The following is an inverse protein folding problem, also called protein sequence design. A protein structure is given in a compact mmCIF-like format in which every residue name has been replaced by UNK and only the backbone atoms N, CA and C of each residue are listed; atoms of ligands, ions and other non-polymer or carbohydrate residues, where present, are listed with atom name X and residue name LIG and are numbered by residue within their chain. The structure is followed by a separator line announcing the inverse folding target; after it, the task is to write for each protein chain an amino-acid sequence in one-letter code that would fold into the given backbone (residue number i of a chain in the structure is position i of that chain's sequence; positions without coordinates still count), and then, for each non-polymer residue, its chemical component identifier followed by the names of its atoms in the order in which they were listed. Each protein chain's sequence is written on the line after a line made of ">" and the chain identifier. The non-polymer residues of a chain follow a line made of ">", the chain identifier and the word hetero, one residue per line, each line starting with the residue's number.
data_IF_157403776253
#
_entry.id   IF_157403776253
#
_cell.length_a   1.000
_cell.length_b   1.000
_cell.length_c   1.000
_cell.angle_alpha   90.00
_cell.angle_beta   90.00
_cell.angle_gamma   90.00
#
_symmetry.space_group_name_H-M   'P 1'
#
loop_
_entity.id
_entity.type
_entity.pdbx_description
1 polymer ?
#
# COMPACT_ATOMS: atom_id res chain seq x y z
N UNK A 1 -18.80 -18.71 -1.59
CA UNK A 1 -19.65 -17.81 -0.99
C UNK A 1 -18.57 -16.60 -1.20
N UNK A 2 -18.78 -15.34 -1.69
CA UNK A 2 -18.27 -14.01 -2.36
C UNK A 2 -17.64 -13.67 -0.53
N UNK A 3 -16.44 -13.33 -0.67
CA UNK A 3 -15.80 -12.85 0.46
C UNK A 3 -15.93 -11.08 0.34
N UNK A 4 -17.72 -10.95 1.29
CA UNK A 4 -17.81 -9.48 1.12
C UNK A 4 -17.29 -8.95 2.03
N UNK A 5 -15.68 -7.74 1.56
CA UNK A 5 -15.01 -6.91 2.01
C UNK A 5 -15.87 -5.87 2.49
N UNK A 6 -15.35 -5.03 3.84
CA UNK A 6 -16.24 -4.03 4.59
C UNK A 6 -15.37 -2.96 4.95
N UNK A 7 -15.75 -1.47 4.27
CA UNK A 7 -14.84 -0.80 4.57
C UNK A 7 -15.84 0.34 4.80
N UNK A 8 -15.35 1.01 6.31
CA UNK A 8 -15.77 2.01 6.98
C UNK A 8 -14.92 2.89 7.49
N UNK A 9 -15.85 4.31 7.90
CA UNK A 9 -15.28 5.24 8.33
C UNK A 9 -15.10 6.23 6.89
N UNK A 10 -14.96 7.96 7.28
CA UNK A 10 -15.65 8.74 6.11
C UNK A 10 -14.51 8.54 4.96
N UNK A 11 -12.99 8.97 5.61
CA UNK A 11 -11.78 8.78 4.48
C UNK A 11 -11.92 7.84 3.26
N UNK A 12 -11.80 6.46 4.12
CA UNK A 12 -11.60 5.35 3.28
C UNK A 12 -12.70 5.28 2.38
N UNK A 13 -13.97 5.44 2.61
CA UNK A 13 -15.46 5.25 1.52
C UNK A 13 -15.38 6.61 0.72
N UNK A 14 -15.24 7.67 1.14
CA UNK A 14 -14.67 8.74 0.06
C UNK A 14 -13.83 8.53 -0.64
N UNK A 15 -12.24 7.91 -0.29
CA UNK A 15 -11.92 7.73 -1.30
C UNK A 15 -11.85 6.09 -2.38
N UNK A 16 -12.95 5.25 -2.07
CA UNK A 16 -13.79 4.56 -2.08
C UNK A 16 -14.44 4.83 -3.66
N UNK A 17 -15.02 5.84 -3.60
CA UNK A 17 -16.04 6.15 -4.24
C UNK A 17 -15.61 7.10 -5.34
N UNK A 18 -14.47 8.41 -5.53
CA UNK A 18 -13.17 8.69 -6.05
C UNK A 18 -12.78 8.30 -6.77
N UNK A 19 -11.93 6.85 -6.34
CA UNK A 19 -10.84 6.10 -7.06
C UNK A 19 -11.46 5.41 -8.30
N UNK A 20 -13.02 5.13 -8.01
CA UNK A 20 -13.48 4.40 -9.62
C UNK A 20 -12.80 3.39 -9.55
N UNK A 21 -12.07 2.51 -8.86
CA UNK A 21 -11.63 1.57 -8.77
C UNK A 21 -12.69 -0.05 -8.25
N UNK A 22 -12.72 -0.15 -6.83
CA UNK A 22 -13.52 -1.05 -6.56
C UNK A 22 -14.59 -0.60 -6.45
N UNK A 23 -15.83 -1.48 -7.27
CA UNK A 23 -17.24 -0.66 -7.21
C UNK A 23 -17.64 -1.41 -5.42
N UNK A 24 -18.22 -0.57 -5.23
CA UNK A 24 -19.32 -0.86 -3.72
C UNK A 24 -20.48 -1.29 -4.11
N UNK A 25 -20.87 -2.09 -3.86
CA UNK A 25 -22.44 -2.79 -3.87
C UNK A 25 -23.39 -1.88 -3.24
N UNK A 26 -23.14 -1.57 -2.29
CA UNK A 26 -24.02 -0.85 -1.05
C UNK A 26 -23.12 0.13 -0.18
N UNK A 27 -23.94 1.38 0.41
CA UNK A 27 -23.11 2.24 1.32
C UNK A 27 -24.37 2.45 2.46
N UNK A 28 -24.06 1.73 3.47
CA UNK A 28 -24.64 2.23 4.66
C UNK A 28 -24.40 3.64 5.28
N UNK A 29 -25.22 4.54 5.55
CA UNK A 29 -25.38 5.92 6.00
C UNK A 29 -26.34 6.47 7.04
N UNK A 30 -25.24 7.18 8.04
CA UNK A 30 -26.51 7.49 9.54
C UNK A 30 -27.41 7.70 8.79
N UNK A 31 -28.82 7.74 9.03
CA UNK A 31 -29.67 8.12 9.11
C UNK A 31 -29.78 9.89 9.38
N UNK A 32 -30.10 11.34 8.58
CA UNK A 32 -30.07 12.03 8.92
C UNK A 32 -28.59 12.43 8.39
N UNK A 33 -28.09 12.27 7.85
CA UNK A 33 -26.58 12.47 7.16
C UNK A 33 -26.43 14.05 7.26
N UNK A 34 -25.50 14.56 7.60
CA UNK A 34 -25.27 16.23 7.45
C UNK A 34 -23.86 16.28 7.02
N UNK A 35 -23.36 17.30 6.55
CA UNK A 35 -21.97 17.73 6.32
C UNK A 35 -21.17 16.81 5.01
N UNK A 36 -20.00 16.38 5.79
CA UNK A 36 -18.89 14.92 5.28
C UNK A 36 -20.05 14.23 5.25
N UNK A 37 -21.14 13.37 5.37
CA UNK A 37 -21.88 12.39 5.09
C UNK A 37 -22.52 12.57 4.19
N UNK A 38 -23.41 14.06 3.87
CA UNK A 38 -23.67 14.19 3.18
C UNK A 38 -23.15 14.15 1.54
N UNK A 39 -21.52 14.54 1.49
CA UNK A 39 -21.04 14.19 -0.05
C UNK A 39 -20.57 12.63 0.27
N UNK A 40 -20.64 11.87 1.00
CA UNK A 40 -20.34 10.16 0.58
C UNK A 40 -22.00 9.87 -0.29
N UNK A 41 -22.88 10.71 0.74
CA UNK A 41 -24.40 10.57 -0.46
C UNK A 41 -24.25 10.53 -1.75
N UNK A 42 -23.58 12.11 -1.46
CA UNK A 42 -24.03 12.70 -3.55
C UNK A 42 -22.70 11.69 -4.35
N UNK A 43 -21.57 11.80 -3.66
CA UNK A 43 -20.83 10.69 -4.46
C UNK A 43 -21.02 9.21 -4.80
N UNK A 44 -22.03 8.41 -3.71
CA UNK A 44 -22.48 6.90 -4.02
C UNK A 44 -23.72 7.08 -5.24
N UNK A 45 -24.56 8.71 -4.76
CA UNK A 45 -25.37 8.00 -5.92
C UNK A 45 -24.93 8.58 -7.23
N UNK A 46 -24.12 9.36 -7.53
CA UNK A 46 -23.51 10.05 -8.98
C UNK A 46 -22.99 8.31 -9.60
N UNK A 47 -22.22 7.69 -8.28
CA UNK A 47 -21.16 6.76 -8.94
C UNK A 47 -22.71 5.56 -9.15
N UNK A 48 -23.79 5.62 -9.11
CA UNK A 48 -24.74 4.34 -9.12
C UNK A 48 -25.13 3.20 -8.43
N UNK A 49 -23.96 3.71 -7.06
CA UNK A 49 -24.44 2.57 -5.82
C UNK A 49 -25.24 3.08 -5.00
N UNK A 50 -26.15 1.93 -4.67
CA UNK A 50 -27.14 1.85 -3.71
C UNK A 50 -26.67 2.28 -2.42
N UNK A 51 -27.67 3.24 -1.84
CA UNK A 51 -27.50 3.72 -0.61
C UNK A 51 -28.60 3.77 0.12
N UNK A 52 -28.06 2.93 1.62
CA UNK A 52 -29.35 2.66 2.39
C UNK A 52 -29.30 3.88 3.82
N UNK A 53 -30.14 4.24 4.33
CA UNK A 53 -30.27 4.38 6.02
C UNK A 53 -30.15 4.01 6.85
N UNK A 54 -29.30 4.10 8.07
CA UNK A 54 -29.55 3.38 8.97
C UNK A 54 -29.30 3.57 10.67
N UNK A 55 -29.60 3.30 11.80
CA UNK A 55 -29.42 3.72 12.52
C UNK A 55 -27.85 3.73 13.21
N UNK A 56 -27.32 4.25 14.18
CA UNK A 56 -25.98 4.02 14.82
C UNK A 56 -25.93 2.46 15.26
N UNK A 57 -26.65 1.97 15.73
CA UNK A 57 -26.47 0.41 16.29
C UNK A 57 -26.79 -0.54 15.12
N UNK A 58 -27.26 -0.18 13.81
CA UNK A 58 -27.21 -0.88 12.66
C UNK A 58 -25.76 -0.77 12.20
N UNK A 59 -25.50 0.28 11.79
CA UNK A 59 -24.04 0.31 11.43
C UNK A 59 -23.09 -0.49 12.33
N UNK A 60 -23.59 -0.12 13.50
CA UNK A 60 -22.30 -1.02 14.40
C UNK A 60 -22.44 -2.33 14.16
N UNK A 61 -23.62 -2.58 13.79
CA UNK A 61 -23.62 -4.33 13.84
C UNK A 61 -23.25 -4.61 12.50
N UNK A 62 -22.68 -3.63 11.78
CA UNK A 62 -22.96 -4.38 10.20
C UNK A 62 -21.30 -4.11 10.06
N UNK A 63 -20.94 -2.60 10.81
CA UNK A 63 -19.21 -3.40 10.61
C UNK A 63 -18.60 -3.41 11.58
N UNK A 64 -19.42 -4.10 12.34
CA UNK A 64 -18.39 -5.18 13.50
C UNK A 64 -18.05 -4.21 14.61
N UNK A 65 -17.97 -2.73 15.17
CA UNK A 65 -17.09 -1.88 15.44
C UNK A 65 -18.54 -0.42 15.60
N UNK A 66 -18.15 0.45 16.61
CA UNK A 66 -18.30 1.57 16.85
C UNK A 66 -17.60 2.69 15.86
N UNK A 67 -16.46 2.55 15.94
CA UNK A 67 -15.30 3.17 15.16
C UNK A 67 -15.74 3.61 13.34
N UNK A 68 -17.40 3.67 13.09
CA UNK A 68 -17.87 3.45 11.56
C UNK A 68 -17.85 5.24 11.23
N UNK A 69 -17.76 5.90 12.05
CA UNK A 69 -17.87 7.27 11.81
C UNK A 69 -19.36 7.82 10.97
N UNK A 70 -20.14 6.57 11.17
CA UNK A 70 -21.63 7.00 10.19
C UNK A 70 -21.70 6.78 8.75
N UNK A 71 -21.03 5.16 8.46
CA UNK A 71 -20.51 5.25 7.41
C UNK A 71 -19.82 3.70 7.31
N UNK A 72 -20.75 2.94 6.21
CA UNK A 72 -20.08 1.64 6.04
C UNK A 72 -20.39 1.46 4.30
N UNK A 73 -19.54 0.87 3.62
CA UNK A 73 -19.74 -0.01 2.49
C UNK A 73 -18.94 -1.14 2.47
N UNK A 74 -20.33 -1.59 1.70
CA UNK A 74 -19.90 -3.16 1.27
C UNK A 74 -19.42 -3.43 -0.07
N UNK A 75 -17.96 -4.17 -0.33
CA UNK A 75 -17.16 -3.77 -1.32
C UNK A 75 -16.95 -5.27 -1.58
N UNK A 76 -16.74 -5.68 -2.99
CA UNK A 76 -16.16 -6.94 -3.21
C UNK A 76 -14.46 -6.71 -2.54
N UNK A 77 -14.00 -7.88 -2.89
CA UNK A 77 -12.40 -8.49 -1.91
C UNK A 77 -11.64 -7.24 -2.17
N UNK A 78 -10.70 -6.79 -2.11
CA UNK A 78 -9.74 -5.92 -2.98
C UNK A 78 -9.09 -7.36 -3.21
N UNK A 79 -8.85 -7.39 -5.21
CA UNK A 79 -8.17 -8.42 -5.47
C UNK A 79 -6.23 -8.06 -5.84
N UNK A 80 -5.70 -8.93 -6.19
CA UNK A 80 -4.83 -9.03 -6.36
C UNK A 80 -4.31 -9.02 -7.82
N UNK A 81 -3.20 -7.96 -8.02
CA UNK A 81 -2.73 -7.79 -9.68
C UNK A 81 -1.66 -9.36 -9.82
N UNK A 82 -1.37 -9.82 -10.84
CA UNK A 82 -0.26 -10.33 -11.16
C UNK A 82 0.90 -9.26 -11.70
N UNK A 83 2.43 -9.86 -11.69
CA UNK A 83 3.36 -9.12 -11.57
C UNK A 83 3.23 -8.82 -13.08
N UNK A 84 2.80 -9.04 -13.70
CA UNK A 84 3.04 -8.93 -15.25
C UNK A 84 2.24 -7.57 -15.33
N UNK A 85 0.73 -7.53 -14.67
CA UNK A 85 0.16 -6.28 -14.76
C UNK A 85 0.67 -5.23 -14.30
N UNK A 86 1.68 -5.43 -13.13
CA UNK A 86 2.45 -4.36 -12.48
C UNK A 86 3.10 -3.56 -12.99
N UNK A 87 4.06 -4.34 -14.20
CA UNK A 87 5.36 -4.11 -14.95
C UNK A 87 4.77 -2.94 -15.75
N UNK A 88 3.50 -3.06 -16.62
CA UNK A 88 3.15 -2.36 -17.64
C UNK A 88 2.16 -1.26 -16.91
N UNK A 89 2.01 -1.08 -15.42
CA UNK A 89 1.93 0.03 -15.00
C UNK A 89 2.76 1.21 -15.29
N UNK A 90 4.08 1.34 -15.12
CA UNK A 90 5.15 2.15 -15.25
C UNK A 90 5.52 2.39 -16.74
N UNK A 91 4.78 1.89 -17.42
CA UNK A 91 5.13 1.91 -18.81
C UNK A 91 3.86 2.95 -19.84
N UNK A 92 2.75 2.54 -19.42
CA UNK A 92 1.64 3.12 -19.74
C UNK A 92 1.87 4.52 -18.89
N UNK A 93 2.59 4.67 -17.85
CA UNK A 93 2.55 6.21 -17.44
C UNK A 93 3.68 6.84 -17.57
N UNK A 94 4.52 6.17 -18.71
CA UNK A 94 5.75 6.46 -19.19
C UNK A 94 6.95 7.15 -17.99
N UNK A 95 7.22 6.53 -16.81
CA UNK A 95 7.99 6.65 -15.97
C UNK A 95 8.67 5.56 -15.51
N UNK A 96 9.86 5.91 -14.56
CA UNK A 96 11.03 5.31 -14.24
C UNK A 96 10.03 4.55 -13.45
N UNK A 97 10.07 2.81 -13.54
CA UNK A 97 9.73 1.96 -12.78
C UNK A 97 10.09 2.00 -11.25
N UNK A 98 8.85 2.07 -9.99
CA UNK A 98 9.21 2.18 -8.65
C UNK A 98 8.54 1.32 -8.22
N UNK A 99 8.81 0.49 -7.40
CA UNK A 99 7.75 -0.71 -6.52
C UNK A 99 8.55 -1.07 -5.49
N UNK A 100 7.92 -1.66 -4.28
CA UNK A 100 8.17 -1.67 -3.09
C UNK A 100 7.34 -3.76 -2.73
N UNK A 101 8.81 -3.81 -2.53
CA UNK A 101 8.42 -5.77 -2.34
C UNK A 101 8.64 -5.55 -0.55
N UNK A 102 7.61 -6.55 0.14
CA UNK A 102 7.58 -6.62 1.50
C UNK A 102 7.96 -7.96 1.74
N UNK A 103 8.64 -8.72 2.36
CA UNK A 103 9.56 -9.71 2.93
C UNK A 103 8.81 -10.01 4.70
N UNK A 104 7.80 -10.86 4.86
CA UNK A 104 6.96 -11.32 5.79
C UNK A 104 6.96 -10.45 6.90
N UNK A 105 5.98 -9.08 6.40
CA UNK A 105 5.38 -8.06 6.86
C UNK A 105 4.08 -8.77 7.37
N UNK A 106 3.54 -8.60 9.05
CA UNK A 106 3.07 -9.69 9.27
C UNK A 106 1.49 -8.75 10.18
N UNK A 107 2.05 -7.70 10.26
CA UNK A 107 1.17 -6.50 10.86
C UNK A 107 0.01 -5.91 10.04
N UNK A 108 -0.77 -5.86 9.81
CA UNK A 108 -1.86 -5.53 9.48
C UNK A 108 -1.84 -4.25 9.22
N UNK A 109 -1.46 -2.88 10.06
CA UNK A 109 -1.03 -1.66 10.68
C UNK A 109 0.20 -1.33 9.78
N UNK A 110 1.16 -1.63 9.87
CA UNK A 110 2.20 -1.56 9.15
C UNK A 110 2.26 -2.06 7.55
N UNK A 111 1.77 -2.99 7.34
CA UNK A 111 1.13 -3.43 5.53
C UNK A 111 0.63 -2.11 5.56
N UNK A 112 -1.05 -1.60 5.66
CA UNK A 112 -1.36 -0.75 5.49
C UNK A 112 -0.88 0.34 5.40
N UNK A 113 0.02 1.39 6.09
CA UNK A 113 0.84 2.12 6.49
C UNK A 113 2.12 2.02 5.44
N UNK A 114 2.36 0.73 4.45
CA UNK A 114 3.27 1.30 3.90
C UNK A 114 2.61 0.83 2.20
N UNK A 115 1.40 0.45 2.49
CA UNK A 115 0.58 0.75 1.17
C UNK A 115 0.41 2.14 1.14
N UNK A 116 0.25 2.77 2.08
CA UNK A 116 -0.44 4.33 2.24
C UNK A 116 1.07 5.06 1.56
N UNK A 117 2.06 5.05 2.21
CA UNK A 117 3.10 5.18 1.96
C UNK A 117 3.71 4.91 0.54
N UNK A 118 3.67 3.50 -0.30
CA UNK A 118 3.97 3.67 -1.61
C UNK A 118 3.37 3.86 -2.40
N UNK A 119 1.99 4.42 -2.19
CA UNK A 119 0.79 5.30 -2.87
C UNK A 119 1.38 6.87 -3.11
N UNK A 120 1.54 7.41 -1.54
CA UNK A 120 1.83 9.00 -1.70
C UNK A 120 3.33 9.32 -2.26
N UNK A 121 4.25 8.25 -2.05
CA UNK A 121 5.11 8.65 -3.08
C UNK A 121 5.64 7.94 -4.56
N UNK A 122 4.48 7.61 -5.12
CA UNK A 122 5.01 7.70 -6.32
C UNK A 122 4.89 6.20 -6.84
N UNK A 123 4.73 4.82 -5.89
CA UNK A 123 5.16 3.75 -6.32
C UNK A 123 4.14 3.19 -7.43
N UNK A 124 4.20 2.36 -8.12
CA UNK A 124 3.57 1.77 -9.25
C UNK A 124 2.87 0.60 -8.87
N UNK A 125 3.45 -0.08 -8.02
CA UNK A 125 2.80 -1.40 -7.04
C UNK A 125 3.41 -2.01 -6.07
N UNK A 126 2.89 -2.89 -5.55
CA UNK A 126 3.62 -3.64 -3.85
C UNK A 126 3.77 -4.44 -4.28
N UNK A 127 4.42 -5.72 -3.90
CA UNK A 127 4.59 -7.19 -4.02
C UNK A 127 4.90 -7.32 -2.90
N UNK A 128 3.92 -8.54 -2.41
CA UNK A 128 3.83 -9.70 -1.22
C UNK A 128 4.13 -11.06 -1.71
N UNK A 129 4.75 -11.71 -0.50
CA UNK A 129 4.40 -13.18 -0.83
C UNK A 129 3.28 -13.77 -0.13
N UNK A 130 2.76 -14.83 -0.81
CA UNK A 130 1.76 -15.73 -1.03
C UNK A 130 1.60 -15.87 0.75
N UNK A 131 2.67 -16.60 1.58
CA UNK A 131 3.27 -17.17 2.78
C UNK A 131 3.82 -16.28 3.65
N UNK A 132 3.45 -16.37 4.75
CA UNK A 132 3.78 -15.65 6.20
C UNK A 132 3.78 -14.00 5.92
N UNK A 133 3.20 -13.60 5.18
CA UNK A 133 2.54 -11.98 5.00
C UNK A 133 1.18 -12.08 5.39
N UNK A 134 0.50 -11.06 5.85
CA UNK A 134 -0.17 -9.92 6.14
C UNK A 134 -1.45 -9.78 4.65
N UNK A 135 -2.26 -10.52 4.32
CA UNK A 135 -3.30 -10.27 2.86
C UNK A 135 -3.33 -8.61 3.20
N UNK A 136 -4.80 -8.55 1.49
CA UNK A 136 -5.32 -7.30 2.07
C UNK A 136 -6.78 -7.49 2.80
N UNK A 137 -6.43 -7.97 4.48
CA UNK A 137 -7.28 -7.66 5.03
C UNK A 137 -8.43 -6.22 5.58
N UNK A 138 -9.46 -6.48 6.07
CA UNK A 138 -10.14 -5.08 6.18
C UNK A 138 -9.11 -4.32 7.52
N UNK A 139 -8.38 -5.05 8.20
CA UNK A 139 -7.69 -4.19 8.72
C UNK A 139 -6.48 -3.51 8.49
N UNK A 140 -5.76 -4.37 7.28
CA UNK A 140 -4.85 -3.63 6.51
C UNK A 140 -5.43 -2.21 5.43
N UNK A 141 -6.81 -2.79 5.12
CA UNK A 141 -7.50 -1.62 4.22
C UNK A 141 -7.93 -0.33 4.76
N UNK A 142 -8.15 -0.35 6.29
CA UNK A 142 -8.30 0.50 7.11
C UNK A 142 -6.87 1.39 7.31
N UNK A 143 -6.00 1.10 7.54
CA UNK A 143 -4.58 1.06 8.03
C UNK A 143 -3.76 2.07 7.01
N UNK A 144 -4.72 1.52 5.52
CA UNK A 144 -4.02 2.34 4.43
C UNK A 144 -4.65 3.52 4.12
N UNK A 145 -5.83 4.03 5.16
CA UNK A 145 -6.81 4.68 4.41
C UNK A 145 -7.28 5.40 3.57
N UNK A 146 -7.66 4.47 2.40
CA UNK A 146 -8.09 4.31 1.22
C UNK A 146 -6.91 3.83 0.10
N UNK A 147 -5.61 3.92 0.52
CA UNK A 147 -4.90 4.03 -0.50
C UNK A 147 -4.43 2.68 -1.26
N UNK A 148 -5.55 1.43 -0.75
CA UNK A 148 -5.60 0.30 -1.52
C UNK A 148 -6.53 0.43 -2.55
N UNK A 149 -7.12 1.83 -3.11
CA UNK A 149 -8.03 1.88 -4.33
C UNK A 149 -6.96 2.35 -4.69
N UNK A 150 -5.88 2.65 -5.06
CA UNK A 150 -5.52 3.53 -6.36
C UNK A 150 -3.39 2.79 -6.35
N UNK A 151 -2.92 1.92 -5.32
CA UNK A 151 -2.23 1.17 -5.29
C UNK A 151 -2.00 -0.73 -5.57
N UNK A 152 -1.61 -1.28 -6.71
CA UNK A 152 -1.38 -2.66 -7.42
C UNK A 152 -0.64 -3.00 -6.14
N UNK A 153 -1.61 -4.14 -6.01
CA UNK A 153 -0.72 -5.22 -5.19
C UNK A 153 -0.35 -6.07 -5.96
N UNK A 154 0.46 -6.97 -5.86
CA UNK A 154 0.94 -8.30 -6.51
C UNK A 154 1.36 -9.18 -5.40
N UNK A 155 0.64 -10.74 -5.70
CA UNK A 155 0.69 -11.88 -4.82
C UNK A 155 1.66 -12.86 -5.58
N UNK A 156 2.82 -12.89 -4.97
CA UNK A 156 3.95 -14.08 -5.26
C UNK A 156 3.98 -15.53 -4.74
N UNK A 157 4.14 -16.52 -5.14
CA UNK A 157 4.37 -17.96 -4.07
C UNK A 157 5.76 -17.31 -4.20
N UNK A 158 6.63 -16.73 -4.56
CA UNK A 158 7.91 -16.58 -4.49
C UNK A 158 8.53 -15.52 -4.54
N UNK A 159 8.65 -14.88 -3.84
CA UNK A 159 9.18 -13.28 -4.03
C UNK A 159 10.59 -13.17 -4.04
N UNK A 160 11.67 -13.89 -4.10
CA UNK A 160 13.05 -14.70 -4.78
C UNK A 160 12.81 -14.08 -6.30
N UNK A 161 11.76 -15.19 -6.97
CA UNK A 161 11.44 -14.91 -8.49
C UNK A 161 11.06 -13.93 -8.70
N UNK A 162 10.22 -13.44 -7.74
CA UNK A 162 9.60 -12.06 -8.59
C UNK A 162 10.49 -11.01 -8.73
N UNK A 163 11.65 -10.86 -7.54
CA UNK A 163 12.71 -10.16 -8.07
C UNK A 163 13.51 -10.24 -9.31
N UNK A 164 14.16 -11.44 -8.96
CA UNK A 164 14.56 -11.86 -10.70
C UNK A 164 14.04 -11.76 -11.57
N UNK A 165 12.30 -11.77 -12.02
CA UNK A 165 11.81 -11.15 -12.77
C UNK A 165 12.08 -9.68 -13.02
N UNK A 166 11.85 -9.05 -12.06
CA UNK A 166 12.04 -7.57 -12.10
C UNK A 166 13.63 -6.85 -12.75
N UNK A 167 14.46 -7.59 -11.70
CA UNK A 167 15.60 -7.78 -12.73
C UNK A 167 16.12 -7.81 -14.02
N UNK A 168 15.19 -9.10 -14.74
CA UNK A 168 15.27 -9.26 -16.61
C UNK A 168 14.60 -8.27 -17.19
N UNK A 169 14.10 -7.20 -16.24
CA UNK A 169 12.70 -6.08 -16.56
C UNK A 169 13.64 -4.85 -16.71
N UNK A 170 15.46 -5.02 -15.91
CA UNK A 170 15.89 -3.65 -16.09
C UNK A 170 15.61 -2.70 -14.81
N UNK A 171 14.90 -3.76 -13.62
CA UNK A 171 15.05 -2.98 -12.10
C UNK A 171 15.61 -3.35 -11.36
N UNK A 172 16.33 -2.51 -10.63
CA UNK A 172 17.49 -2.60 -9.59
C UNK A 172 17.02 -2.98 -8.22
N UNK A 173 17.48 -3.62 -7.56
CA UNK A 173 16.70 -4.26 -6.04
C UNK A 173 17.28 -3.57 -5.25
N UNK A 174 16.41 -2.97 -4.29
CA UNK A 174 17.56 -2.41 -3.37
C UNK A 174 16.95 -3.05 -1.98
N UNK A 175 17.49 -3.30 -1.27
CA UNK A 175 17.16 -4.06 -0.45
C UNK A 175 17.23 -3.08 1.68
N UNK A 176 16.38 -3.09 2.27
CA UNK A 176 16.73 -2.15 3.77
C UNK A 176 17.54 -3.06 4.41
N UNK A 177 18.32 -2.83 5.18
CA UNK A 177 19.29 -3.61 5.99
C UNK A 177 19.34 -2.91 7.26
N UNK A 178 19.67 -3.07 8.53
CA UNK A 178 20.42 -2.99 9.74
C UNK A 178 21.74 -2.78 9.89
N UNK A 179 22.39 -1.66 9.90
CA UNK A 179 23.81 -1.75 10.23
C UNK A 179 24.65 -2.00 8.82
N UNK A 180 24.84 -3.13 8.04
CA UNK A 180 25.29 -3.39 7.31
C UNK A 180 24.86 -2.79 5.53
N UNK A 181 25.58 -1.75 4.94
CA UNK A 181 24.68 -1.15 3.61
C UNK A 181 25.37 0.10 3.36
N UNK A 182 25.00 0.30 2.60
CA UNK A 182 25.28 1.81 2.16
C UNK A 182 24.04 2.94 2.55
N UNK A 183 24.53 3.93 3.34
CA UNK A 183 23.54 5.18 3.37
C UNK A 183 22.70 5.16 2.34
N UNK A 184 21.38 5.65 2.47
CA UNK A 184 20.22 5.59 1.14
C UNK A 184 20.45 6.82 0.27
N UNK A 185 21.06 8.51 1.00
CA UNK A 185 20.51 9.08 0.50
C UNK A 185 22.37 9.21 -0.61
N UNK A 186 23.18 8.62 -0.08
CA UNK A 186 24.80 8.37 -1.41
C UNK A 186 24.17 7.31 -2.11
N UNK A 187 23.72 6.66 -3.16
CA UNK A 187 23.15 5.62 -4.10
C UNK A 187 22.19 6.09 -4.84
N UNK A 188 22.08 6.15 -5.96
CA UNK A 188 20.92 6.48 -7.00
C UNK A 188 19.99 5.90 -7.13
N UNK A 189 18.86 6.74 -6.52
CA UNK A 189 17.75 6.18 -6.69
C UNK A 189 16.78 6.64 -7.57
N UNK A 190 17.43 7.39 -8.39
CA UNK A 190 16.43 7.90 -10.10
C UNK A 190 15.72 7.30 -10.89
N UNK A 191 16.34 6.08 -11.29
CA UNK A 191 16.27 5.07 -12.21
C UNK A 191 15.46 4.09 -12.05
N UNK A 192 15.06 3.12 -12.51
CA UNK A 192 14.03 1.85 -12.03
C UNK A 192 14.21 1.12 -10.90
N UNK A 193 13.48 1.26 -10.62
CA UNK A 193 13.84 0.05 -8.90
C UNK A 193 12.72 -0.22 -8.05
N UNK A 194 13.23 -1.10 -7.24
CA UNK A 194 12.43 -2.05 -6.03
C UNK A 194 12.77 -1.94 -5.34
N UNK A 195 12.22 -1.51 -4.22
CA UNK A 195 12.54 -1.29 -2.28
C UNK A 195 12.18 -2.49 -1.78
N UNK A 196 13.16 -3.64 -1.24
CA UNK A 196 12.60 -4.46 -0.07
C UNK A 196 12.82 -3.89 1.28
N UNK A 197 11.56 -4.22 1.85
CA UNK A 197 11.38 -4.20 3.62
C UNK A 197 11.48 -5.58 4.12
N UNK A 198 12.04 -5.79 4.89
CA UNK A 198 11.72 -7.27 5.51
C UNK A 198 10.69 -7.14 6.55
N UNK A 199 10.89 -7.90 7.72
CA UNK A 199 10.21 -8.02 9.11
C UNK A 199 10.84 -7.31 9.82
N UNK A 200 10.11 -6.96 11.28
CA UNK A 200 10.46 -6.22 11.80
C UNK A 200 11.02 -7.32 13.11
N UNK A 201 12.41 -6.66 13.28
CA UNK A 201 13.45 -7.63 14.23
C UNK A 201 14.25 -8.60 13.46
N UNK A 202 14.07 -9.61 12.35
CA UNK A 202 14.38 -10.29 11.16
C UNK A 202 15.62 -9.38 10.33
N UNK A 203 14.78 -8.45 9.98
CA UNK A 203 14.77 -7.69 8.73
C UNK A 203 14.43 -8.75 7.39
N UNK A 204 15.53 -8.90 6.48
CA UNK A 204 15.19 -9.60 4.71
C UNK A 204 15.96 -10.92 5.66
N UNK A 205 15.02 -11.70 4.90
CA UNK A 205 15.31 -13.56 4.73
C UNK A 205 16.72 -13.42 4.14
N UNK A 206 17.43 -14.47 4.24
CA UNK A 206 19.06 -14.19 3.88
C UNK A 206 19.41 -14.43 2.19
N UNK A 207 18.08 -15.26 1.23
CA UNK A 207 17.63 -15.47 0.29
C UNK A 207 17.09 -14.39 -0.34
N UNK A 208 16.55 -13.04 0.69
CA UNK A 208 15.79 -11.82 -0.19
C UNK A 208 17.27 -11.12 -0.14
N UNK A 209 17.97 -11.04 1.13
CA UNK A 209 18.96 -9.97 1.05
C UNK A 209 19.96 -10.00 -0.51
N UNK A 210 20.54 -11.34 -0.49
CA UNK A 210 21.44 -11.91 -1.74
C UNK A 210 21.10 -11.98 -2.95
N UNK A 211 19.58 -11.36 -3.32
CA UNK A 211 18.58 -11.57 -4.63
C UNK A 211 19.13 -9.66 -4.56
N UNK A 212 19.44 -8.98 -3.36
CA UNK A 212 18.87 -7.54 -3.69
C UNK A 212 20.77 -7.13 -4.04
N UNK A 213 20.28 -5.96 -5.22
CA UNK A 213 22.44 -5.77 -6.17
C UNK A 213 22.33 -4.43 -5.13
N UNK A 214 21.91 -3.75 -4.38
CA UNK A 214 22.70 -2.97 -3.15
C UNK A 214 21.88 -3.05 -1.87
N UNK A 215 22.38 -3.47 -0.41
CA UNK A 215 21.63 -2.70 0.67
C UNK A 215 21.51 -1.51 1.38
N UNK A 216 20.71 -0.75 1.47
CA UNK A 216 20.15 0.55 1.89
C UNK A 216 20.36 0.39 3.32
N UNK A 217 20.81 1.54 3.82
CA UNK A 217 20.97 1.64 5.35
C UNK A 217 19.94 3.05 5.61
N UNK A 218 19.52 3.15 6.79
CA UNK A 218 18.61 4.28 7.34
C UNK A 218 20.09 4.92 8.59
N UNK A 219 21.03 5.58 8.26
CA UNK A 219 21.61 5.81 9.84
C UNK A 219 21.01 6.49 11.07
N UNK A 220 21.35 6.08 12.13
CA UNK A 220 20.55 6.23 13.19
C UNK A 220 21.48 6.92 14.05
N UNK A 221 20.79 8.65 14.27
CA UNK A 221 22.20 9.21 15.52
C UNK A 221 21.63 8.39 16.93
N UNK A 222 21.00 7.99 17.07
CA UNK A 222 20.08 7.67 18.40
C UNK A 222 20.82 6.43 18.94
N UNK A 223 20.48 5.67 19.99
CA UNK A 223 20.40 4.28 20.84
C UNK A 223 19.44 3.51 20.38
N UNK A 224 18.50 2.99 19.73
CA UNK A 224 17.99 2.63 19.51
C UNK A 224 18.53 1.93 18.15
N UNK A 225 18.75 0.87 18.02
CA UNK A 225 19.03 0.29 16.98
C UNK A 225 18.06 0.06 15.64
N UNK A 226 16.70 0.27 15.66
CA UNK A 226 16.12 0.41 14.07
C UNK A 226 15.00 1.02 14.22
N UNK A 227 14.68 1.81 13.15
CA UNK A 227 13.02 1.71 13.11
C UNK A 227 11.85 1.05 13.05
N UNK A 228 10.56 1.04 13.14
CA UNK A 228 9.53 0.24 12.73
C UNK A 228 9.54 0.03 11.08
N UNK A 229 9.21 -0.87 10.72
CA UNK A 229 9.38 -1.09 9.29
C UNK A 229 7.99 -0.03 8.09
N UNK A 230 7.50 0.39 8.68
CA UNK A 230 6.79 1.78 8.32
C UNK A 230 7.13 2.99 8.16
N UNK A 231 8.04 3.15 9.57
CA UNK A 231 9.12 4.31 9.19
C UNK A 231 9.97 4.53 8.13
N UNK A 232 10.64 2.85 8.38
CA UNK A 232 11.98 3.00 7.64
C UNK A 232 10.82 2.89 5.94
N UNK A 233 10.41 2.58 5.92
CA UNK A 233 9.55 2.39 3.95
C UNK A 233 9.13 3.23 3.77
N UNK A 234 8.42 4.67 4.90
CA UNK A 234 8.54 5.83 4.76
C UNK A 234 9.76 7.19 4.20
N UNK A 235 10.43 6.29 5.16
CA UNK A 235 11.93 7.28 4.63
C UNK A 235 12.69 6.92 3.63
N UNK A 236 12.42 5.47 2.74
CA UNK A 236 13.55 4.97 1.75
C UNK A 236 12.43 5.86 0.50
N UNK A 237 10.89 5.52 0.83
CA UNK A 237 10.56 5.89 -0.31
C UNK A 237 10.36 7.69 -0.46
N UNK A 238 10.23 8.37 0.49
CA UNK A 238 10.60 10.00 0.38
C UNK A 238 12.57 10.13 0.19
N UNK A 239 13.00 9.33 0.05
CA UNK A 239 14.49 9.88 -0.49
C UNK A 239 14.26 9.36 -2.18
N UNK A 240 13.67 8.10 -2.40
CA UNK A 240 12.89 8.13 -3.63
C UNK A 240 12.38 8.97 -4.34
N UNK A 241 11.66 9.71 -4.00
CA UNK A 241 10.79 10.73 -4.10
C UNK A 241 11.59 12.22 -4.54
N UNK A 242 12.12 12.21 -3.70
CA UNK A 242 12.99 13.50 -3.28
C UNK A 242 14.04 13.44 -4.59
N UNK A 243 14.91 12.40 -4.67
CA UNK A 243 15.59 12.06 -5.78
C UNK A 243 15.38 12.45 -6.99
N UNK A 244 13.94 11.64 -7.21
CA UNK A 244 13.53 11.93 -8.58
C UNK A 244 13.11 13.48 -8.95
N UNK A 245 12.63 13.70 -7.94
CA UNK A 245 11.94 15.17 -7.96
C UNK A 245 13.24 16.56 -8.47
N UNK A 246 14.41 16.58 -7.42
CA UNK A 246 15.74 16.91 -8.48
C UNK A 246 15.92 16.49 -9.06
N UNK A 247 16.54 15.06 -9.74
CA UNK A 247 16.83 14.77 -10.99
C UNK A 247 15.84 15.71 -12.47
N UNK A 248 14.43 15.71 -12.23
CA UNK A 248 13.85 16.01 -13.39
C UNK A 248 14.16 17.47 -13.69
N UNK A 249 14.71 18.58 -12.39
CA UNK A 249 15.13 19.80 -12.73
C UNK A 249 16.20 20.08 -13.75
N UNK A 250 17.22 19.15 -14.11
CA UNK A 250 18.44 19.38 -13.90
C UNK A 250 18.49 18.98 -15.87
N UNK A 251 16.82 18.88 -16.68
CA UNK A 251 17.09 18.56 -17.76
C UNK A 251 16.44 20.28 -18.72
#
# INVERSE_FOLDING_TARGET
>A
MTDEGRIYGRNPVLELLRSGGRRADEIAVLAGARGPLAEVVALARRAGVKVSFRTREQLTAIAGTDRHQGVVARVASAEYADLSGLLEIPKRRGEAPFFLALDQVQDPRNFGALLRTAEAFGAHGVIVPKHHQVGLTEAAARAAMGAVEYIAVARETNLVSALETLKKSGVWIYGSAVGEGSPAWTVDLTGPLCLVLGSEGEGLRPLVARTCDILLTIPMAGQVGSLNVGAAGAALCYEVARQRALGGKTA
#
